data_IF_262096505593
#
_entry.id   IF_262096505593
#
_cell.length_a   1.000
_cell.length_b   1.000
_cell.length_c   1.000
_cell.angle_alpha   90.00
_cell.angle_beta   90.00
_cell.angle_gamma   90.00
#
_symmetry.space_group_name_H-M   'P 1'
#
loop_
_entity.id
_entity.type
_entity.pdbx_description
1 polymer ?
#
# COMPACT_ATOMS: atom_id res chain seq x y z
N UNK A 1 59.61 33.72 -1.34
CA UNK A 1 57.92 33.79 -0.67
C UNK A 1 56.75 32.99 -2.19
N UNK A 2 56.87 31.58 -1.91
CA UNK A 2 55.31 31.50 -2.70
C UNK A 2 54.87 30.74 -1.90
N UNK A 3 53.78 31.25 -1.95
CA UNK A 3 52.34 30.74 -1.48
C UNK A 3 51.42 29.98 -2.45
N UNK A 4 51.43 28.69 -2.79
CA UNK A 4 50.59 27.93 -3.06
C UNK A 4 49.68 27.48 -2.56
N UNK A 5 48.11 28.40 -3.03
CA UNK A 5 46.79 28.26 -1.97
C UNK A 5 46.46 26.95 -2.42
N UNK A 6 46.45 25.65 -1.39
CA UNK A 6 45.66 24.77 -1.66
C UNK A 6 43.93 25.03 -1.61
N UNK A 7 43.41 25.34 -2.72
CA UNK A 7 41.91 25.01 -2.70
C UNK A 7 41.48 23.63 -2.89
N UNK A 8 41.06 23.43 -1.52
CA UNK A 8 39.79 22.20 -0.99
C UNK A 8 39.06 22.15 -2.37
N UNK A 9 38.77 21.59 -2.99
CA UNK A 9 37.58 21.39 -3.51
C UNK A 9 36.61 20.49 -2.88
N UNK A 10 35.51 20.86 -1.98
CA UNK A 10 35.01 20.38 -1.69
C UNK A 10 33.41 19.88 -2.59
N UNK A 11 33.72 18.78 -3.42
CA UNK A 11 32.48 17.93 -3.96
C UNK A 11 31.50 17.41 -2.84
N UNK A 12 30.71 18.55 -2.53
CA UNK A 12 29.87 17.55 -2.00
C UNK A 12 28.71 16.82 -2.92
N UNK A 13 28.52 16.03 -2.67
CA UNK A 13 27.95 14.33 -3.24
C UNK A 13 26.23 14.71 -2.76
N UNK A 14 25.97 15.58 -3.65
CA UNK A 14 24.58 15.18 -3.61
C UNK A 14 24.04 14.07 -3.78
N UNK A 15 23.91 13.48 -2.22
CA UNK A 15 23.39 12.11 -2.45
C UNK A 15 22.09 12.26 -3.36
N UNK A 16 21.56 11.59 -4.36
CA UNK A 16 20.05 11.59 -4.70
C UNK A 16 19.17 10.93 -3.37
N UNK A 17 18.31 12.42 -3.39
CA UNK A 17 17.28 12.55 -2.32
C UNK A 17 16.31 10.95 -3.02
N UNK A 18 16.65 9.69 -2.07
CA UNK A 18 16.15 8.62 -2.50
C UNK A 18 14.43 8.81 -2.65
N UNK A 19 14.13 8.19 -3.83
CA UNK A 19 13.20 8.70 -4.73
C UNK A 19 12.03 7.93 -3.79
N UNK A 20 10.67 8.52 -3.28
CA UNK A 20 10.03 7.65 -2.82
C UNK A 20 8.86 7.03 -3.36
N UNK A 21 9.52 5.48 -2.87
CA UNK A 21 8.16 4.48 -3.67
C UNK A 21 7.14 4.50 -2.87
N UNK A 22 6.28 5.20 -3.88
CA UNK A 22 4.89 5.54 -2.74
C UNK A 22 3.82 4.07 -3.66
N UNK A 23 4.44 3.46 -4.82
CA UNK A 23 3.21 2.31 -5.47
C UNK A 23 4.47 0.69 -5.37
N UNK A 24 3.70 0.01 -5.52
CA UNK A 24 4.37 -1.41 -5.50
C UNK A 24 4.55 -1.82 -7.24
N UNK A 25 5.32 -2.10 -7.35
CA UNK A 25 5.73 -2.70 -9.14
C UNK A 25 5.25 -3.72 -8.96
N UNK A 26 5.06 -4.22 -10.48
CA UNK A 26 4.01 -5.29 -10.83
C UNK A 26 4.97 -6.66 -10.09
N UNK A 27 6.20 -6.52 -10.05
CA UNK A 27 7.52 -7.80 -10.28
C UNK A 27 7.33 -8.01 -8.57
N UNK A 28 6.98 -6.21 -7.75
CA UNK A 28 7.34 -6.54 -6.16
C UNK A 28 5.62 -7.15 -5.48
N UNK A 29 4.74 -7.10 -6.80
CA UNK A 29 3.20 -7.66 -6.46
C UNK A 29 3.64 -8.93 -6.79
N UNK A 30 4.13 -9.46 -7.71
CA UNK A 30 4.32 -11.05 -8.29
C UNK A 30 5.34 -11.92 -7.53
N UNK A 31 6.07 -11.28 -7.02
CA UNK A 31 7.19 -11.70 -5.72
C UNK A 31 6.70 -12.22 -4.25
N UNK A 32 5.31 -11.00 -4.32
CA UNK A 32 4.73 -10.62 -2.99
C UNK A 32 6.05 -10.12 -1.64
N UNK A 33 6.44 -9.34 -2.47
CA UNK A 33 7.22 -8.73 -2.09
C UNK A 33 8.01 -6.93 -2.45
N UNK A 34 6.90 -6.01 -1.07
CA UNK A 34 6.88 -4.78 -1.69
C UNK A 34 7.14 -3.74 -0.73
N UNK A 35 8.47 -3.08 -1.01
CA UNK A 35 8.76 -2.04 0.20
C UNK A 35 8.16 -0.54 -0.59
N UNK A 36 7.29 0.53 0.23
CA UNK A 36 6.84 1.64 -0.11
C UNK A 36 7.78 2.52 1.29
N UNK A 37 7.81 3.55 0.66
CA UNK A 37 8.36 4.65 1.25
C UNK A 37 7.80 5.86 1.87
N UNK A 38 7.80 6.71 2.55
CA UNK A 38 7.21 8.03 2.51
C UNK A 38 7.88 8.92 3.71
N UNK A 39 8.54 9.94 3.24
CA UNK A 39 9.49 10.60 4.06
C UNK A 39 9.96 9.28 5.32
N UNK A 40 9.92 9.60 6.72
CA UNK A 40 10.16 8.74 7.59
C UNK A 40 9.52 7.67 7.79
N UNK A 41 8.74 7.05 7.08
CA UNK A 41 7.81 5.87 7.21
C UNK A 41 8.22 5.12 6.32
N UNK A 42 8.70 3.72 6.62
CA UNK A 42 8.85 2.49 5.80
C UNK A 42 7.90 1.51 5.78
N UNK A 43 7.36 0.95 5.07
CA UNK A 43 6.21 -0.48 4.98
C UNK A 43 6.84 -1.29 4.24
N UNK A 44 7.27 -2.55 4.63
CA UNK A 44 7.60 -3.97 4.13
C UNK A 44 6.30 -4.29 4.07
N UNK A 45 6.04 -5.03 2.77
CA UNK A 45 4.63 -5.92 2.61
C UNK A 45 5.14 -7.00 2.01
N UNK A 46 5.27 -8.54 3.37
CA UNK A 46 5.57 -9.50 2.64
C UNK A 46 4.47 -10.61 2.76
N UNK A 47 4.46 -11.96 2.38
CA UNK A 47 3.23 -12.42 2.18
C UNK A 47 1.98 -12.95 3.07
N UNK A 48 2.72 -12.63 4.78
CA UNK A 48 1.68 -12.61 5.62
C UNK A 48 1.55 -11.28 6.62
N UNK A 49 2.70 -10.74 6.89
CA UNK A 49 2.81 -9.75 7.27
C UNK A 49 3.39 -8.45 6.74
N UNK A 50 2.86 -7.55 7.30
CA UNK A 50 2.91 -5.95 7.19
C UNK A 50 3.92 -5.39 7.94
N UNK A 51 5.20 -5.13 7.35
CA UNK A 51 6.29 -4.73 8.78
C UNK A 51 6.45 -3.15 8.32
N UNK A 52 5.90 -2.37 9.63
CA UNK A 52 5.82 -0.35 9.70
C UNK A 52 7.15 -0.51 10.48
N UNK A 53 7.84 0.49 9.77
CA UNK A 53 8.97 0.83 10.47
C UNK A 53 8.83 3.04 10.40
N UNK A 54 8.94 3.30 11.64
CA UNK A 54 9.16 5.03 11.26
C UNK A 54 10.68 5.30 11.82
N UNK A 55 11.36 4.97 11.30
CA UNK A 55 12.97 4.87 12.34
C UNK A 55 13.28 4.82 14.40
N UNK A 56 11.76 4.97 14.99
CA UNK A 56 12.11 5.07 15.99
C UNK A 56 11.57 3.55 16.65
N UNK A 57 10.05 3.27 16.12
CA UNK A 57 9.22 2.33 16.89
C UNK A 57 9.27 1.15 14.80
N UNK A 58 8.92 0.04 15.44
CA UNK A 58 9.11 -1.61 14.31
C UNK A 58 7.76 -2.11 15.00
N UNK A 59 6.63 -2.07 13.85
CA UNK A 59 5.68 -3.36 14.64
C UNK A 59 5.46 -3.99 12.95
N UNK A 60 4.96 -5.00 13.74
CA UNK A 60 4.07 -6.08 12.63
C UNK A 60 3.03 -6.85 12.52
N UNK A 61 2.16 -6.22 11.36
CA UNK A 61 0.51 -6.29 11.56
C UNK A 61 0.76 -7.91 10.74
N UNK A 62 -0.60 -8.27 10.88
CA UNK A 62 -1.06 -9.41 9.88
C UNK A 62 -1.59 -8.89 8.37
N UNK A 63 -1.05 -9.62 7.48
CA UNK A 63 -1.52 -8.89 6.19
C UNK A 63 -2.71 -9.38 5.71
N UNK A 64 -4.01 -8.01 4.71
CA UNK A 64 -5.31 -8.88 5.12
C UNK A 64 -5.60 -9.98 4.20
N UNK A 65 -4.92 -10.86 3.48
CA UNK A 65 -5.51 -12.12 3.41
C UNK A 65 -4.06 -12.97 3.32
N UNK A 66 -3.85 -14.23 3.69
CA UNK A 66 -2.77 -15.27 3.34
C UNK A 66 -2.96 -15.94 3.32
N UNK A 67 -2.36 -17.41 2.60
CA UNK A 67 -2.36 -18.86 2.42
C UNK A 67 -2.80 -18.82 0.75
N UNK A 68 -2.82 -20.15 0.35
CA UNK A 68 -2.71 -20.42 -1.02
C UNK A 68 -3.86 -19.89 -2.02
N UNK A 69 -3.37 -19.24 -3.34
CA UNK A 69 -4.14 -18.75 -4.19
C UNK A 69 -4.23 -16.96 -3.86
N UNK A 70 -3.67 -17.08 -2.94
CA UNK A 70 -3.57 -15.62 -2.57
C UNK A 70 -2.87 -14.56 -3.56
N UNK A 71 -3.41 -13.70 -4.48
CA UNK A 71 -2.61 -12.67 -5.32
C UNK A 71 -2.84 -11.34 -5.08
N UNK A 72 -1.86 -10.53 -4.95
CA UNK A 72 -1.59 -8.78 -5.15
C UNK A 72 -2.23 -8.20 -6.14
N UNK A 73 -3.02 -7.42 -5.96
CA UNK A 73 -2.85 -6.48 -7.12
C UNK A 73 -2.66 -5.47 -7.22
N UNK A 74 -2.84 -4.62 -5.92
CA UNK A 74 -2.36 -3.09 -5.90
C UNK A 74 -1.95 -2.77 -4.21
N UNK A 75 -0.38 -2.28 -3.78
CA UNK A 75 -0.49 -1.77 -2.86
C UNK A 75 0.30 0.09 -3.07
N UNK A 76 -0.33 0.84 -2.19
CA UNK A 76 0.05 1.84 -2.79
C UNK A 76 -0.03 3.19 -0.80
N UNK A 77 1.09 3.90 -1.46
CA UNK A 77 0.97 5.36 -0.21
C UNK A 77 0.16 6.25 -1.04
N UNK A 78 -1.12 6.68 -0.09
CA UNK A 78 -1.88 7.98 -0.33
C UNK A 78 -1.66 9.15 0.68
N UNK A 79 -1.40 10.30 0.02
CA UNK A 79 -1.51 11.29 1.40
C UNK A 79 -2.51 12.73 1.15
N UNK A 80 -3.18 12.65 2.31
CA UNK A 80 -4.45 13.93 2.30
C UNK A 80 -3.74 14.54 3.05
N UNK A 81 -2.83 15.65 2.37
CA UNK A 81 -2.29 16.75 3.85
C UNK A 81 -1.22 15.90 4.95
N UNK A 82 -1.43 16.27 5.87
CA UNK A 82 -0.78 15.74 6.95
C UNK A 82 -0.97 14.25 7.65
N UNK A 83 -2.20 13.51 6.62
CA UNK A 83 -2.91 12.09 7.07
C UNK A 83 -2.02 11.18 5.76
N UNK A 84 -1.65 10.02 6.14
CA UNK A 84 -1.01 9.28 5.02
C UNK A 84 -1.61 7.61 5.50
N UNK A 85 -2.08 7.11 4.44
CA UNK A 85 -2.47 6.08 4.10
C UNK A 85 -2.46 5.05 3.39
N UNK A 86 -1.98 3.99 3.94
CA UNK A 86 -1.94 2.59 3.01
C UNK A 86 -3.03 2.03 2.85
N UNK A 87 -2.97 1.87 1.01
CA UNK A 87 -4.52 1.21 0.61
C UNK A 87 -3.61 -0.49 0.05
N UNK A 88 -4.30 -1.21 0.10
CA UNK A 88 -3.98 -2.38 -0.21
C UNK A 88 -5.03 -3.16 -1.09
N UNK A 89 -4.76 -3.43 -2.53
CA UNK A 89 -5.76 -4.43 -3.09
C UNK A 89 -5.54 -5.79 -3.07
N UNK A 90 -6.18 -6.87 -2.45
CA UNK A 90 -5.91 -8.46 -2.01
C UNK A 90 -7.02 -9.39 -2.99
N UNK A 91 -6.50 -10.35 -3.73
CA UNK A 91 -7.47 -11.46 -3.77
C UNK A 91 -6.95 -12.46 -3.01
N UNK A 92 -8.13 -12.45 -2.18
CA UNK A 92 -8.33 -13.53 -0.67
C UNK A 92 -8.19 -14.87 -1.52
N UNK A 93 -7.80 -15.86 -0.32
CA UNK A 93 -7.65 -17.83 -1.19
C UNK A 93 -9.25 -17.94 -1.92
N UNK A 94 -9.10 -18.85 -2.68
CA UNK A 94 -10.60 -19.82 -3.48
C UNK A 94 -11.67 -20.11 -1.82
N UNK A 95 -12.57 -20.06 -2.24
CA UNK A 95 -13.82 -20.69 -1.11
C UNK A 95 -14.88 -21.34 -1.99
N UNK A 96 -15.02 -22.82 -1.40
CA UNK A 96 -15.98 -23.59 -2.11
C UNK A 96 -15.90 -23.97 -2.94
N UNK A 97 -16.64 -24.79 -3.43
CA UNK A 97 -16.21 -26.12 -4.82
C UNK A 97 -16.06 -25.43 -5.94
N UNK A 98 -16.95 -23.79 -5.97
CA UNK A 98 -16.82 -22.82 -7.15
C UNK A 98 -15.83 -22.10 -7.07
N UNK A 99 -14.58 -22.37 -6.34
CA UNK A 99 -13.44 -21.26 -6.51
C UNK A 99 -13.30 -20.03 -6.75
N UNK A 100 -14.19 -19.37 -5.69
CA UNK A 100 -14.54 -18.31 -5.77
C UNK A 100 -13.63 -17.04 -4.60
N UNK A 101 -12.98 -16.04 -5.62
CA UNK A 101 -12.06 -15.22 -4.60
C UNK A 101 -12.82 -14.18 -4.98
N UNK A 102 -12.42 -13.04 -3.72
CA UNK A 102 -13.08 -11.96 -3.39
C UNK A 102 -11.55 -10.99 -3.68
N UNK A 103 -11.52 -9.49 -4.21
CA UNK A 103 -10.85 -8.58 -4.30
C UNK A 103 -11.13 -7.81 -2.72
N UNK A 104 -9.95 -7.79 -1.95
CA UNK A 104 -10.79 -7.05 -0.60
C UNK A 104 -10.21 -5.61 -0.86
N UNK A 105 -10.39 -4.77 -0.79
CA UNK A 105 -9.79 -3.49 -0.54
C UNK A 105 -9.46 -2.88 0.83
N UNK A 106 -8.45 -2.56 1.55
CA UNK A 106 -8.40 -2.66 3.00
C UNK A 106 -7.17 -1.14 2.75
N UNK A 107 -7.78 -0.65 4.11
CA UNK A 107 -6.89 0.59 3.99
C UNK A 107 -6.90 0.89 5.38
N UNK A 108 -5.38 1.24 5.31
CA UNK A 108 -4.71 1.36 6.83
C UNK A 108 -4.65 3.14 7.25
N UNK A 109 -4.75 3.81 8.32
CA UNK A 109 -4.29 5.14 7.85
C UNK A 109 -2.64 4.87 9.27
N UNK A 110 -1.63 5.44 8.66
CA UNK A 110 -0.31 5.41 9.21
C UNK A 110 -0.49 6.64 9.91
N UNK A 111 -0.67 6.68 11.42
CA UNK A 111 0.02 7.64 12.34
C UNK A 111 1.36 7.67 13.01
N UNK A 112 1.71 8.15 13.59
CA UNK A 112 3.06 8.38 14.56
C UNK A 112 3.78 7.34 14.72
N UNK A 113 2.74 6.13 15.73
CA UNK A 113 2.93 5.17 16.26
C UNK A 113 2.45 3.74 15.54
N UNK A 114 1.48 3.92 14.86
CA UNK A 114 0.79 2.95 14.47
C UNK A 114 0.33 2.79 12.98
N UNK A 115 0.01 1.31 12.90
CA UNK A 115 -1.35 1.26 11.22
C UNK A 115 -2.76 1.04 11.74
N UNK A 116 -3.59 1.84 11.38
CA UNK A 116 -4.90 1.85 12.22
C UNK A 116 -5.62 1.62 10.87
N UNK A 117 -6.16 0.18 10.99
CA UNK A 117 -7.13 -0.26 9.86
C UNK A 117 -8.28 0.39 9.83
N UNK A 118 -8.69 1.64 8.63
CA UNK A 118 -9.82 2.11 8.69
C UNK A 118 -11.05 1.33 7.78
N UNK A 119 -11.15 0.84 6.67
CA UNK A 119 -11.58 0.39 5.86
C UNK A 119 -11.17 -1.24 5.17
N UNK A 120 -12.33 -2.20 5.01
CA UNK A 120 -12.26 -3.32 4.32
C UNK A 120 -13.71 -3.25 3.51
N UNK A 121 -13.46 -3.73 2.63
CA UNK A 121 -14.50 -4.07 1.49
C UNK A 121 -14.10 -4.62 0.33
N UNK A 122 -14.88 -5.64 0.00
CA UNK A 122 -14.59 -6.19 -0.91
C UNK A 122 -15.57 -5.80 -2.19
N UNK A 123 -14.44 -5.57 -3.18
CA UNK A 123 -14.60 -4.74 -4.24
C UNK A 123 -14.34 -5.59 -5.50
N UNK A 124 -14.68 -6.24 -5.68
CA UNK A 124 -14.56 -7.18 -6.95
C UNK A 124 -14.69 -8.94 -6.47
N UNK A 125 -15.34 -9.76 -7.22
CA UNK A 125 -15.38 -11.27 -6.93
C UNK A 125 -15.00 -11.58 -8.31
N UNK A 126 -14.12 -12.91 -8.22
CA UNK A 126 -13.74 -13.81 -9.82
C UNK A 126 -14.65 -15.17 -9.16
N UNK A 127 -14.32 -16.07 -10.46
CA UNK A 127 -14.66 -17.64 -10.44
C UNK A 127 -13.15 -18.13 -11.26
N UNK A 128 -12.81 -18.76 -10.92
CA UNK A 128 -11.27 -19.74 -11.56
C UNK A 128 -12.71 -20.92 -12.55
N UNK A 129 -12.73 -20.49 -14.17
CA UNK A 129 -13.62 -21.56 -14.82
C UNK A 129 -12.18 -22.37 -15.51
N UNK A 130 -10.99 -22.16 -15.63
CA UNK A 130 -9.83 -23.23 -15.92
C UNK A 130 -8.79 -22.74 -15.30
N UNK A 131 -7.45 -23.08 -15.49
CA UNK A 131 -6.17 -23.27 -14.99
C UNK A 131 -5.80 -21.59 -15.47
N UNK A 132 -5.58 -20.56 -14.07
CA UNK A 132 -5.52 -18.68 -14.71
C UNK A 132 -6.73 -18.63 -15.61
N UNK A 133 -7.82 -18.86 -15.78
CA UNK A 133 -8.57 -18.68 -16.28
C UNK A 133 -9.75 -18.27 -15.13
N UNK A 134 -10.37 -16.43 -15.44
CA UNK A 134 -11.04 -16.16 -14.54
C UNK A 134 -12.33 -15.54 -15.04
N UNK A 135 -13.39 -15.79 -14.47
CA UNK A 135 -14.53 -14.86 -14.92
C UNK A 135 -14.47 -13.58 -14.29
N UNK A 136 -15.14 -12.83 -14.33
CA UNK A 136 -14.97 -11.36 -12.99
C UNK A 136 -16.35 -10.87 -13.14
N UNK A 137 -16.92 -10.89 -12.03
CA UNK A 137 -17.81 -9.59 -11.50
C UNK A 137 -17.48 -8.08 -12.32
N UNK A 138 -18.50 -7.64 -12.29
CA UNK A 138 -17.89 -5.63 -12.40
C UNK A 138 -17.27 -5.45 -11.03
N UNK A 139 -16.10 -4.69 -11.28
CA UNK A 139 -15.47 -3.79 -10.71
C UNK A 139 -16.42 -2.89 -9.83
N UNK A 140 -16.54 -2.56 -8.46
CA UNK A 140 -17.00 -1.77 -7.58
C UNK A 140 -16.35 -0.76 -7.35
N UNK A 141 -16.86 0.71 -7.78
CA UNK A 141 -15.78 1.84 -7.69
C UNK A 141 -15.80 2.07 -6.48
N UNK A 142 -14.32 2.47 -6.10
CA UNK A 142 -13.72 2.64 -4.85
C UNK A 142 -12.68 3.60 -4.79
N UNK A 143 -12.71 4.47 -4.06
CA UNK A 143 -12.02 5.24 -3.41
C UNK A 143 -11.65 6.22 -2.31
N UNK A 144 -10.31 6.62 -1.51
CA UNK A 144 -10.28 7.90 -0.85
C UNK A 144 -10.53 8.97 -1.57
N UNK A 145 -11.16 10.01 -0.51
CA UNK A 145 -11.27 11.46 -1.20
C UNK A 145 -11.40 12.97 -0.39
N UNK A 146 -10.45 13.92 -0.65
CA UNK A 146 -10.65 14.92 0.32
C UNK A 146 -11.80 15.72 0.31
N UNK A 147 -12.57 15.79 1.02
CA UNK A 147 -13.65 17.07 0.83
C UNK A 147 -13.29 18.12 1.15
N UNK A 148 -13.72 19.50 0.40
CA UNK A 148 -13.83 21.12 0.59
C UNK A 148 -13.25 21.35 2.36
N UNK A 149 -14.08 21.06 2.78
CA UNK A 149 -13.18 21.41 4.33
C UNK A 149 -12.01 20.61 5.04
N UNK A 150 -11.70 19.94 4.29
CA UNK A 150 -10.12 19.20 4.55
C UNK A 150 -10.39 18.12 5.24
N UNK A 151 -12.06 17.58 4.97
CA UNK A 151 -11.85 15.63 5.89
C UNK A 151 -11.63 14.67 4.62
N UNK A 152 -11.13 13.74 5.30
CA UNK A 152 -11.17 12.20 4.32
C UNK A 152 -12.38 11.92 4.66
N UNK A 153 -12.55 10.99 3.39
CA UNK A 153 -13.67 10.13 3.08
C UNK A 153 -13.55 9.28 1.89
N UNK A 154 -13.99 8.21 2.37
CA UNK A 154 -14.35 7.00 1.55
C UNK A 154 -15.59 7.04 0.90
N UNK A 155 -15.57 6.43 -0.85
CA UNK A 155 -16.78 5.71 -1.63
C UNK A 155 -16.07 4.82 -1.66
N UNK A 156 -17.64 3.87 -1.51
CA UNK A 156 -17.67 2.53 -2.24
C UNK A 156 -19.12 2.51 -2.63
N UNK A 157 -19.19 1.96 -4.15
CA UNK A 157 -20.29 1.99 -4.76
C UNK A 157 -20.79 3.48 -4.44
N UNK A 158 -22.43 3.65 -3.69
CA UNK A 158 -23.25 4.21 -3.64
C UNK A 158 -23.09 4.65 -2.10
N UNK A 159 -22.27 4.03 -1.64
CA UNK A 159 -21.92 4.46 0.19
C UNK A 159 -20.75 5.16 0.14
N UNK A 160 -21.14 5.89 1.41
CA UNK A 160 -19.31 6.75 1.75
C UNK A 160 -19.62 7.38 3.08
N UNK A 161 -18.66 7.22 3.80
CA UNK A 161 -18.09 7.29 5.43
C UNK A 161 -16.94 8.22 5.04
N UNK A 162 -17.08 8.75 6.40
CA UNK A 162 -15.74 9.92 6.98
C UNK A 162 -14.62 8.78 7.94
N UNK A 163 -13.30 8.97 7.56
CA UNK A 163 -12.38 8.50 8.17
C UNK A 163 -11.62 9.43 9.73
N UNK A 164 -12.40 9.15 10.56
CA UNK A 164 -12.48 9.95 12.03
C UNK A 164 -10.88 9.33 12.61
#
# INVERSE_FOLDING_TARGET
MRFIGLIFLFWNALSPAAESSLNCSAQSLQSKSCELQYRKYFIYLRPQKIHFDNKVDKKIYDFPAFGEGVEWKSARLVSFGNRLFLEIEVWGQPRGEAQVQDLKWVVYEITKKDLLKKIEKVVQKRKQIKKKLFVYDPQVPHYLYRTPRGHVKWRFDQMSGGIN
#
